data_IF_535382349218
#
_entry.id   IF_535382349218
#
_cell.length_a   1.000
_cell.length_b   1.000
_cell.length_c   1.000
_cell.angle_alpha   90.00
_cell.angle_beta   90.00
_cell.angle_gamma   90.00
#
_symmetry.space_group_name_H-M   'P 1'
#
loop_
_entity.id
_entity.type
_entity.pdbx_description
1 polymer ?
#
# COMPACT_ATOMS: atom_id res chain seq x y z
N UNK A 1 -0.42 11.75 8.85
CA UNK A 1 -0.24 10.95 8.06
C UNK A 1 1.45 10.84 7.73
N UNK A 2 1.84 9.78 8.07
CA UNK A 2 3.76 9.54 7.46
C UNK A 2 3.64 9.74 6.19
N UNK A 3 4.77 9.50 5.81
CA UNK A 3 4.95 9.96 3.89
C UNK A 3 4.95 8.22 3.88
N UNK A 4 4.62 8.08 2.78
CA UNK A 4 4.63 6.61 1.94
C UNK A 4 5.71 6.39 2.33
N UNK A 5 7.15 7.05 1.67
CA UNK A 5 8.53 6.50 1.60
C UNK A 5 8.56 6.25 3.26
N UNK A 6 8.41 7.13 4.46
CA UNK A 6 8.72 6.41 5.69
C UNK A 6 8.46 5.39 5.85
N UNK A 7 6.75 4.93 5.24
CA UNK A 7 6.26 3.49 5.47
C UNK A 7 7.04 2.65 5.07
N UNK A 8 7.24 2.86 3.68
CA UNK A 8 8.55 1.94 3.24
C UNK A 8 9.87 1.44 3.73
N UNK A 9 10.40 2.64 4.14
CA UNK A 9 11.92 2.06 5.14
C UNK A 9 11.51 1.49 6.08
N UNK A 10 10.11 1.63 7.40
CA UNK A 10 10.29 1.07 8.24
C UNK A 10 9.69 -0.29 8.31
N UNK A 11 8.73 -0.53 6.89
CA UNK A 11 8.65 -2.52 6.20
C UNK A 11 10.08 -3.18 6.34
N UNK A 12 11.21 -2.24 5.57
CA UNK A 12 12.33 -2.75 5.28
C UNK A 12 13.30 -2.78 6.45
N UNK A 13 12.93 -2.20 7.25
CA UNK A 13 13.69 -2.21 8.83
C UNK A 13 12.92 -3.40 9.39
N UNK A 14 11.83 -3.78 9.63
CA UNK A 14 10.99 -4.92 9.72
C UNK A 14 11.31 -5.62 9.53
N UNK A 15 11.29 -6.13 8.08
CA UNK A 15 11.50 -7.57 7.67
C UNK A 15 13.07 -8.10 8.14
N UNK A 16 14.52 -6.79 8.24
CA UNK A 16 15.57 -7.46 8.92
C UNK A 16 15.08 -8.06 10.08
N UNK A 17 14.31 -7.19 10.84
CA UNK A 17 14.20 -7.31 12.64
C UNK A 17 13.38 -8.87 12.56
N UNK A 18 12.83 -9.21 12.19
CA UNK A 18 11.73 -10.55 11.64
C UNK A 18 12.72 -11.75 11.30
N UNK A 19 14.02 -11.51 10.34
CA UNK A 19 14.83 -12.13 10.02
C UNK A 19 15.46 -12.36 10.47
N UNK A 20 16.19 -11.37 11.68
CA UNK A 20 17.21 -11.75 12.77
C UNK A 20 16.22 -12.38 13.54
N UNK A 21 15.27 -12.01 14.53
CA UNK A 21 14.19 -12.78 15.35
C UNK A 21 13.64 -14.23 15.22
N UNK A 22 13.94 -14.39 13.76
CA UNK A 22 13.62 -15.32 12.92
C UNK A 22 14.77 -17.02 12.91
N UNK A 23 15.86 -16.29 13.17
CA UNK A 23 17.54 -16.66 12.88
C UNK A 23 17.76 -18.49 13.85
N UNK A 24 17.63 -18.35 14.51
CA UNK A 24 17.66 -19.21 15.62
C UNK A 24 16.19 -20.06 15.30
N UNK A 25 15.26 -20.13 15.87
CA UNK A 25 13.94 -20.67 15.49
C UNK A 25 12.62 -19.81 14.82
N UNK A 26 13.11 -20.69 13.78
CA UNK A 26 11.95 -20.19 12.58
C UNK A 26 9.99 -19.87 12.95
N UNK A 27 10.07 -20.99 14.08
CA UNK A 27 8.54 -21.43 14.92
C UNK A 27 8.26 -20.61 16.57
N UNK A 28 9.52 -19.93 16.51
CA UNK A 28 9.44 -19.11 18.38
C UNK A 28 8.20 -18.29 18.39
N UNK A 29 7.32 -17.68 19.35
CA UNK A 29 6.72 -16.70 18.94
C UNK A 29 7.07 -15.65 18.41
N UNK A 30 8.24 -15.24 19.07
CA UNK A 30 9.17 -13.80 18.80
C UNK A 30 9.19 -13.68 17.19
N UNK A 31 9.79 -15.00 16.92
CA UNK A 31 9.85 -14.81 15.09
C UNK A 31 8.22 -14.38 14.07
N UNK A 32 7.22 -15.14 14.93
CA UNK A 32 5.66 -14.89 14.14
C UNK A 32 5.10 -13.23 14.88
N UNK A 33 5.40 -13.31 16.01
CA UNK A 33 5.34 -12.35 16.18
C UNK A 33 5.65 -10.51 15.32
N UNK A 34 6.91 -10.82 15.17
CA UNK A 34 8.01 -10.02 14.52
C UNK A 34 7.51 -9.75 12.65
N UNK A 35 6.94 -11.14 12.13
CA UNK A 35 6.27 -11.23 11.09
C UNK A 35 4.88 -10.65 11.01
N UNK A 36 4.42 -10.73 11.91
CA UNK A 36 2.75 -9.98 11.98
C UNK A 36 2.61 -8.59 11.90
N UNK A 37 4.08 -8.38 12.87
CA UNK A 37 3.84 -6.69 12.77
C UNK A 37 5.08 -6.09 11.40
N UNK A 38 4.87 -7.03 10.49
CA UNK A 38 5.81 -7.50 9.19
C UNK A 38 4.45 -6.98 8.32
N UNK A 39 4.10 -7.49 8.36
CA UNK A 39 2.45 -7.88 7.84
C UNK A 39 1.28 -6.41 7.50
N UNK A 40 1.27 -6.16 8.86
CA UNK A 40 0.47 -5.15 9.11
C UNK A 40 1.48 -4.33 8.56
N UNK A 41 2.05 -3.38 8.78
CA UNK A 41 3.10 -2.49 8.06
C UNK A 41 3.24 -2.42 6.75
N UNK A 42 3.26 -3.63 6.10
CA UNK A 42 2.96 -3.65 4.50
C UNK A 42 1.73 -3.72 3.67
N UNK A 43 0.41 -3.92 4.81
CA UNK A 43 -0.52 -3.80 4.25
C UNK A 43 -0.76 -1.74 4.40
N UNK A 44 -0.29 -1.09 5.87
CA UNK A 44 -0.59 -0.06 5.51
C UNK A 44 -0.09 0.68 4.49
N UNK A 45 1.50 0.59 4.24
CA UNK A 45 2.55 0.70 3.09
C UNK A 45 1.19 0.57 1.80
N UNK A 46 0.27 -0.35 1.41
CA UNK A 46 0.06 -0.56 0.28
C UNK A 46 -1.23 0.29 0.35
N UNK A 47 -1.91 0.25 0.72
CA UNK A 47 -3.07 0.93 1.47
C UNK A 47 -2.64 2.59 1.06
N UNK A 48 -1.52 3.39 1.83
CA UNK A 48 -1.09 4.40 1.59
C UNK A 48 -0.50 4.97 -0.27
N UNK A 49 -0.32 3.73 -0.80
CA UNK A 49 -0.18 3.63 -2.05
C UNK A 49 -1.32 3.99 -2.92
N UNK A 50 -2.21 3.20 -2.73
CA UNK A 50 -3.01 3.01 -2.97
C UNK A 50 -4.26 4.20 -2.79
N UNK A 51 -3.99 4.81 -2.12
CA UNK A 51 -4.68 6.06 -1.76
C UNK A 51 -3.50 7.47 -2.74
N UNK A 52 -2.75 7.03 -3.34
CA UNK A 52 -1.71 8.02 -4.00
C UNK A 52 -2.37 7.81 -5.51
N UNK A 53 -2.85 6.72 -6.15
CA UNK A 53 -3.14 6.77 -6.93
C UNK A 53 -3.96 7.60 -7.70
N UNK A 54 -3.56 8.58 -8.78
CA UNK A 54 -4.20 9.18 -9.31
C UNK A 54 -5.11 8.58 -9.71
N UNK A 55 -6.77 9.09 -9.65
CA UNK A 55 -7.75 8.81 -10.33
C UNK A 55 -7.38 8.55 -12.11
N UNK A 56 -7.77 7.74 -12.35
CA UNK A 56 -7.95 7.66 -13.94
C UNK A 56 -7.91 9.02 -14.96
N UNK A 57 -6.93 9.08 -15.87
CA UNK A 57 -6.71 10.31 -16.67
C UNK A 57 -8.14 10.61 -17.16
N UNK A 58 -8.71 9.15 -17.44
CA UNK A 58 -9.66 9.36 -17.95
C UNK A 58 -10.96 9.96 -17.41
N UNK A 59 -11.09 9.48 -16.29
CA UNK A 59 -12.33 9.88 -14.80
C UNK A 59 -11.70 11.46 -14.58
N UNK A 60 -10.62 11.68 -14.81
CA UNK A 60 -10.50 13.30 -14.60
C UNK A 60 -10.80 14.06 -15.54
N UNK A 61 -10.12 13.69 -16.68
CA UNK A 61 -10.93 14.22 -18.25
C UNK A 61 -11.81 14.53 -18.34
N UNK A 62 -13.05 13.34 -18.03
CA UNK A 62 -14.64 13.35 -17.99
C UNK A 62 -15.45 14.54 -17.42
N UNK A 63 -14.19 14.23 -16.40
CA UNK A 63 -15.01 15.31 -15.08
C UNK A 63 -15.21 17.12 -15.54
N UNK A 64 -14.28 17.05 -16.16
CA UNK A 64 -13.87 18.48 -16.47
C UNK A 64 -14.71 18.57 -18.07
N UNK A 65 -14.95 17.61 -18.67
CA UNK A 65 -14.91 17.65 -20.37
C UNK A 65 -16.49 16.82 -20.58
N UNK A 66 -17.21 16.72 -20.02
CA UNK A 66 -18.28 15.54 -19.90
C UNK A 66 -19.41 15.28 -21.22
N UNK A 67 -19.13 16.29 -22.33
CA UNK A 67 -19.77 16.77 -23.41
C UNK A 67 -18.61 15.47 -24.45
N UNK A 68 -17.65 15.24 -24.48
CA UNK A 68 -16.38 14.57 -25.01
C UNK A 68 -16.91 13.28 -25.37
N UNK A 69 -16.54 12.68 -26.36
CA UNK A 69 -17.24 11.49 -27.22
C UNK A 69 -16.31 10.18 -26.09
N UNK A 70 -15.40 10.61 -25.94
CA UNK A 70 -14.66 9.67 -24.76
C UNK A 70 -15.39 9.67 -23.30
N UNK A 71 -16.25 10.61 -22.65
CA UNK A 71 -16.73 10.83 -21.86
C UNK A 71 -18.20 10.61 -21.53
N UNK A 72 -18.79 10.74 -23.10
CA UNK A 72 -20.34 10.65 -23.08
C UNK A 72 -20.98 9.05 -22.27
N UNK A 73 -22.01 9.14 -21.50
CA UNK A 73 -22.51 7.97 -20.91
C UNK A 73 -23.86 8.18 -21.26
N UNK A 74 -25.01 6.90 -21.73
CA UNK A 74 -26.26 6.96 -21.56
C UNK A 74 -26.59 6.17 -20.55
N UNK A 75 -27.47 6.48 -20.03
CA UNK A 75 -28.19 6.13 -18.35
C UNK A 75 -29.59 5.04 -19.53
N UNK A 76 -29.19 3.89 -19.43
CA UNK A 76 -30.51 2.96 -20.41
C UNK A 76 -31.66 2.59 -18.89
#
# INVERSE_FOLDING_TARGET
MAAPDQIQSNVEESIKGAEEACAEDPASGECVAAWDEVEELSAAASHARDKQKVSDPLETYCKDNPETDECRTYDN
#
